data_IF_746307681655
#
_entry.id   IF_746307681655
#
_cell.length_a   1.000
_cell.length_b   1.000
_cell.length_c   1.000
_cell.angle_alpha   90.00
_cell.angle_beta   90.00
_cell.angle_gamma   90.00
#
_symmetry.space_group_name_H-M   'P 1'
#
loop_
_entity.id
_entity.type
_entity.pdbx_description
1 polymer ?
#
# COMPACT_ATOMS: atom_id res chain seq x y z
N UNK A 1 43.95 47.94 -41.40
CA UNK A 1 42.14 48.33 -41.69
C UNK A 1 41.79 47.57 -42.99
N UNK A 2 41.45 47.06 -43.03
CA UNK A 2 40.14 46.58 -42.62
C UNK A 2 38.96 45.66 -43.42
N UNK A 3 39.06 44.26 -43.27
CA UNK A 3 38.48 43.11 -44.11
C UNK A 3 36.86 43.36 -43.88
N UNK A 4 36.34 44.57 -44.65
CA UNK A 4 34.75 44.58 -44.87
C UNK A 4 34.43 43.84 -46.09
N UNK A 5 35.06 43.55 -46.97
CA UNK A 5 34.63 43.27 -48.39
C UNK A 5 33.94 41.44 -48.33
N UNK A 6 34.30 40.69 -47.53
CA UNK A 6 33.57 39.58 -47.57
C UNK A 6 31.94 39.21 -47.53
N UNK A 7 31.93 40.00 -46.17
CA UNK A 7 30.26 39.81 -45.39
C UNK A 7 28.86 39.78 -46.16
N UNK A 8 29.29 40.30 -46.88
CA UNK A 8 27.80 41.03 -48.14
C UNK A 8 27.92 39.71 -49.07
N UNK A 9 28.47 39.19 -49.65
CA UNK A 9 28.78 37.90 -50.47
C UNK A 9 28.16 36.79 -49.25
N UNK A 10 28.81 36.95 -48.45
CA UNK A 10 28.37 35.57 -47.39
C UNK A 10 26.91 35.76 -47.11
N UNK A 11 26.20 36.82 -46.41
CA UNK A 11 24.89 37.39 -45.90
C UNK A 11 24.10 36.80 -47.41
N UNK A 12 24.35 37.01 -48.55
CA UNK A 12 23.65 36.46 -49.62
C UNK A 12 23.72 35.46 -50.03
N UNK A 13 25.08 33.98 -49.63
CA UNK A 13 24.80 33.31 -50.08
C UNK A 13 24.49 32.11 -48.81
N UNK A 14 23.88 32.67 -47.81
CA UNK A 14 23.56 32.15 -46.39
C UNK A 14 22.12 32.33 -46.85
N UNK A 15 21.51 33.37 -47.39
CA UNK A 15 20.34 33.52 -47.25
C UNK A 15 19.98 32.96 -48.54
N UNK A 16 20.54 32.64 -49.54
CA UNK A 16 20.28 31.69 -50.73
C UNK A 16 20.07 30.13 -50.22
N UNK A 17 21.26 29.89 -49.39
CA UNK A 17 21.16 28.44 -48.77
C UNK A 17 19.81 28.37 -47.70
N UNK A 18 19.84 28.85 -47.05
CA UNK A 18 18.35 29.00 -46.31
C UNK A 18 16.98 28.89 -47.01
N UNK A 19 16.96 29.41 -47.82
CA UNK A 19 15.63 29.50 -49.04
C UNK A 19 15.48 28.10 -49.87
N UNK A 20 17.02 28.09 -50.27
CA UNK A 20 17.30 26.43 -50.91
C UNK A 20 16.42 25.39 -49.58
N UNK A 21 16.81 25.45 -48.21
CA UNK A 21 16.56 24.49 -47.21
C UNK A 21 15.27 24.73 -46.93
N UNK A 22 14.28 25.99 -46.73
CA UNK A 22 13.58 26.01 -46.79
C UNK A 22 12.12 25.71 -47.84
N UNK A 23 12.75 25.76 -49.22
CA UNK A 23 11.95 25.24 -50.20
C UNK A 23 11.75 23.67 -50.40
N UNK A 24 12.91 23.08 -49.89
CA UNK A 24 13.10 21.84 -49.68
C UNK A 24 12.00 21.24 -48.70
N UNK A 25 12.06 21.50 -47.51
CA UNK A 25 11.61 21.40 -46.49
C UNK A 25 9.98 21.74 -46.05
N UNK A 26 9.60 22.45 -47.42
CA UNK A 26 7.96 22.88 -47.67
C UNK A 26 7.63 21.84 -48.97
N UNK A 27 9.00 21.34 -49.85
CA UNK A 27 8.41 19.92 -50.33
C UNK A 27 8.20 18.63 -49.99
N UNK A 28 8.88 18.89 -48.78
CA UNK A 28 8.82 17.11 -47.64
C UNK A 28 7.59 17.57 -46.57
N UNK A 29 6.81 18.05 -46.62
CA UNK A 29 5.87 19.09 -45.82
C UNK A 29 5.37 17.86 -44.98
N UNK A 30 4.69 16.62 -45.95
CA UNK A 30 4.77 15.27 -45.04
C UNK A 30 5.54 15.10 -44.09
N UNK A 31 6.96 15.04 -43.97
CA UNK A 31 7.75 14.57 -43.23
C UNK A 31 7.90 15.70 -42.24
N UNK A 32 8.33 16.95 -42.44
CA UNK A 32 8.51 17.61 -41.88
C UNK A 32 7.60 18.09 -40.37
N UNK A 33 6.01 17.66 -40.60
CA UNK A 33 4.90 18.01 -40.11
C UNK A 33 4.90 16.74 -38.87
N UNK A 34 5.23 15.62 -39.82
CA UNK A 34 5.71 13.93 -38.79
C UNK A 34 6.51 14.23 -37.48
N UNK A 35 7.91 15.21 -38.06
CA UNK A 35 8.87 15.06 -37.28
C UNK A 35 8.43 16.21 -36.26
N UNK A 36 7.33 17.00 -36.04
CA UNK A 36 7.20 18.10 -35.01
C UNK A 36 5.53 17.33 -34.27
N UNK A 37 5.08 16.55 -35.16
CA UNK A 37 3.50 15.61 -34.28
C UNK A 37 4.00 14.88 -33.40
N UNK A 38 4.98 13.67 -34.17
CA UNK A 38 5.31 12.64 -33.29
C UNK A 38 5.52 13.40 -31.51
N UNK A 39 6.74 14.10 -31.63
CA UNK A 39 7.30 14.78 -30.07
C UNK A 39 6.11 15.17 -29.22
N UNK A 40 5.15 16.37 -29.89
CA UNK A 40 3.99 16.67 -29.37
C UNK A 40 3.24 15.51 -28.93
N UNK A 41 2.80 14.54 -29.79
CA UNK A 41 1.56 13.31 -29.35
C UNK A 41 1.98 12.84 -28.10
N UNK A 42 3.77 12.37 -27.98
CA UNK A 42 4.30 12.01 -27.04
C UNK A 42 4.39 12.55 -25.61
N UNK A 43 4.37 13.70 -25.80
CA UNK A 43 4.65 15.08 -24.91
C UNK A 43 3.38 14.85 -24.32
N UNK A 44 2.13 15.06 -24.78
CA UNK A 44 0.98 15.21 -24.55
C UNK A 44 0.27 13.81 -23.90
N UNK A 45 0.86 12.88 -24.68
CA UNK A 45 0.69 11.50 -23.81
C UNK A 45 1.37 11.09 -22.63
N UNK A 46 2.56 11.78 -22.18
CA UNK A 46 3.00 11.52 -20.98
C UNK A 46 2.40 13.12 -20.33
N UNK A 47 1.81 13.87 -20.43
CA UNK A 47 1.10 14.86 -19.47
C UNK A 47 0.19 14.18 -19.27
N UNK A 48 -0.65 13.34 -20.20
CA UNK A 48 -2.00 12.92 -19.76
C UNK A 48 -1.64 11.65 -18.45
N UNK A 49 -0.92 10.76 -18.84
CA UNK A 49 -0.53 9.71 -18.18
C UNK A 49 -0.22 10.41 -16.59
N UNK A 50 0.83 11.06 -16.62
CA UNK A 50 1.16 12.11 -14.92
C UNK A 50 -0.02 12.61 -14.54
N UNK A 51 -1.22 13.20 -15.40
CA UNK A 51 -2.54 13.24 -14.65
C UNK A 51 -3.15 12.15 -14.12
N UNK A 52 -3.16 11.80 -14.35
CA UNK A 52 -3.88 10.24 -14.04
C UNK A 52 -3.68 9.53 -13.20
N UNK A 53 -1.95 9.81 -13.26
CA UNK A 53 -1.33 8.78 -11.86
C UNK A 53 -0.51 10.82 -11.49
N UNK A 54 -1.15 11.38 -10.95
CA UNK A 54 -0.34 12.64 -10.30
C UNK A 54 0.73 11.54 -9.63
N UNK A 55 2.58 12.21 -9.47
CA UNK A 55 3.11 11.66 -8.24
C UNK A 55 2.74 12.29 -6.64
N UNK A 56 2.34 11.55 -6.14
CA UNK A 56 1.87 11.37 -4.40
C UNK A 56 3.53 11.59 -4.08
N UNK A 57 3.46 12.52 -3.67
CA UNK A 57 4.26 13.27 -2.69
C UNK A 57 4.00 12.69 -0.89
N UNK A 58 4.03 11.44 -0.67
CA UNK A 58 4.44 11.04 0.61
C UNK A 58 4.99 11.89 1.35
N UNK A 59 3.84 12.52 2.29
CA UNK A 59 4.56 13.00 3.57
C UNK A 59 5.22 11.68 4.51
N UNK A 60 6.10 11.78 5.15
CA UNK A 60 6.64 10.58 5.88
C UNK A 60 5.82 10.54 6.94
N UNK A 61 5.51 9.54 7.15
CA UNK A 61 4.38 8.64 7.91
C UNK A 61 4.99 8.74 9.24
N UNK A 62 4.53 9.81 10.27
CA UNK A 62 4.34 10.23 11.24
C UNK A 62 4.86 9.20 11.83
N UNK A 63 5.52 8.42 13.31
CA UNK A 63 5.67 7.63 14.02
C UNK A 63 4.88 7.79 14.83
N UNK A 64 3.67 7.45 14.54
CA UNK A 64 2.64 7.31 15.70
C UNK A 64 2.91 6.35 16.40
N UNK A 65 3.34 6.02 17.52
CA UNK A 65 3.38 5.31 18.62
C UNK A 65 2.46 4.31 18.18
N UNK A 66 2.07 3.21 18.41
CA UNK A 66 1.26 2.71 17.58
C UNK A 66 0.09 2.51 19.07
N UNK A 67 -0.80 3.09 18.74
CA UNK A 67 -1.92 3.92 19.66
C UNK A 67 -2.11 3.52 21.08
N UNK A 68 -1.83 3.76 22.20
CA UNK A 68 -2.24 2.98 23.10
C UNK A 68 -3.04 2.34 23.38
N UNK A 69 -2.49 1.03 23.88
CA UNK A 69 -3.15 -0.35 23.80
C UNK A 69 -4.95 0.38 24.17
N UNK A 70 -5.48 0.96 24.95
CA UNK A 70 -6.80 1.42 25.39
C UNK A 70 -7.52 1.54 24.22
N UNK A 71 -7.19 1.68 22.77
CA UNK A 71 -8.01 1.34 22.15
C UNK A 71 -8.32 0.61 21.29
N UNK A 72 -7.99 -0.88 22.08
CA UNK A 72 -8.63 -1.87 21.40
C UNK A 72 -10.29 -1.65 21.44
N UNK A 73 -10.74 -1.62 20.68
CA UNK A 73 -12.50 -1.51 19.89
C UNK A 73 -12.81 -2.79 19.92
N UNK A 74 -11.98 -3.80 19.91
CA UNK A 74 -12.89 -4.82 19.89
C UNK A 74 -13.06 -5.20 20.92
N UNK A 75 -14.87 -4.68 21.39
CA UNK A 75 -15.68 -4.80 22.10
C UNK A 75 -16.38 -6.39 21.99
N UNK A 76 -16.50 -7.54 22.31
CA UNK A 76 -17.44 -8.68 22.36
C UNK A 76 -17.01 -9.78 21.49
N UNK A 77 -15.29 -10.04 20.78
CA UNK A 77 -14.48 -10.88 20.61
C UNK A 77 -14.80 -12.07 21.44
N UNK A 78 -14.51 -13.24 20.82
CA UNK A 78 -14.43 -14.73 21.39
C UNK A 78 -12.83 -14.98 20.99
N UNK A 79 -12.28 -15.23 22.27
CA UNK A 79 -10.86 -15.84 21.77
C UNK A 79 -10.33 -17.03 22.24
N UNK A 80 -10.12 -17.97 21.14
CA UNK A 80 -10.43 -19.22 21.19
C UNK A 80 -8.68 -19.69 21.30
N UNK A 81 -8.18 -20.51 22.13
CA UNK A 81 -6.70 -20.86 21.62
C UNK A 81 -6.65 -22.97 21.54
N UNK A 82 -5.56 -22.85 21.05
CA UNK A 82 -4.97 -24.60 21.11
C UNK A 82 -3.70 -24.57 20.92
N UNK A 83 -3.30 -25.93 21.21
CA UNK A 83 -3.51 -26.53 22.18
C UNK A 83 -3.57 -26.21 23.56
N UNK A 84 -4.45 -26.89 24.99
CA UNK A 84 -4.65 -26.53 25.97
C UNK A 84 -3.50 -27.24 26.26
N UNK A 85 -2.70 -25.86 27.16
CA UNK A 85 -1.55 -27.02 28.34
C UNK A 85 -1.08 -25.81 29.34
N UNK A 86 -0.51 -26.44 30.20
CA UNK A 86 -0.10 -25.41 31.98
C UNK A 86 0.43 -24.20 31.08
N UNK A 87 1.07 -23.85 30.14
CA UNK A 87 1.56 -22.63 29.67
C UNK A 87 1.12 -22.11 28.86
N UNK A 88 -0.03 -22.56 27.77
CA UNK A 88 -0.54 -22.08 26.88
C UNK A 88 -2.11 -21.56 27.85
N UNK A 89 -2.19 -21.98 28.35
CA UNK A 89 -3.11 -21.30 29.67
C UNK A 89 -2.92 -20.77 30.28
N UNK A 90 -1.62 -20.72 30.77
CA UNK A 90 -1.01 -19.67 31.69
C UNK A 90 -0.58 -18.53 31.01
N UNK A 91 -0.38 -18.14 29.99
CA UNK A 91 -0.49 -17.14 28.52
C UNK A 91 -1.22 -16.65 28.18
N UNK A 92 -2.83 -16.95 27.91
CA UNK A 92 -4.10 -16.69 27.54
C UNK A 92 -4.44 -16.24 28.80
N UNK A 93 -4.67 -16.28 29.83
CA UNK A 93 -4.62 -15.82 31.59
C UNK A 93 -4.37 -14.68 31.25
N UNK A 94 -3.35 -14.36 31.36
CA UNK A 94 -2.53 -13.36 31.27
C UNK A 94 -2.85 -12.57 30.52
N UNK A 95 -3.17 -12.85 28.93
CA UNK A 95 -3.30 -12.09 28.05
C UNK A 95 -4.54 -11.65 28.60
N UNK A 96 -5.48 -12.17 28.88
CA UNK A 96 -7.36 -12.13 29.41
C UNK A 96 -7.49 -11.08 30.37
N UNK A 97 -6.33 -11.11 31.62
CA UNK A 97 -6.55 -10.55 32.37
C UNK A 97 -6.04 -8.80 32.67
N UNK A 98 -4.58 -8.91 31.86
CA UNK A 98 -3.88 -7.95 32.40
C UNK A 98 -4.06 -6.67 30.88
N UNK A 99 -4.52 -7.44 29.50
CA UNK A 99 -4.30 -6.36 28.36
C UNK A 99 -5.97 -6.57 27.95
N UNK A 100 -6.63 -7.29 27.89
CA UNK A 100 -8.06 -7.59 27.30
C UNK A 100 -9.25 -7.76 28.31
N UNK A 101 -9.65 -6.96 29.14
CA UNK A 101 -10.43 -7.50 30.16
C UNK A 101 -11.35 -7.15 29.10
N UNK A 102 -11.92 -6.32 27.93
CA UNK A 102 -12.80 -6.28 27.58
C UNK A 102 -13.35 -7.65 26.29
N UNK A 103 -12.42 -8.51 26.07
CA UNK A 103 -12.75 -9.93 25.65
C UNK A 103 -13.87 -10.54 26.17
N UNK A 104 -15.05 -10.79 26.17
CA UNK A 104 -15.97 -11.41 26.23
C UNK A 104 -15.81 -12.77 26.98
N UNK A 105 -14.99 -13.78 26.03
CA UNK A 105 -15.02 -15.13 26.26
C UNK A 105 -13.59 -15.84 25.90
N UNK A 106 -12.74 -16.15 26.99
CA UNK A 106 -11.35 -17.30 26.37
C UNK A 106 -11.73 -18.34 26.58
N UNK A 107 -11.98 -19.47 25.31
CA UNK A 107 -12.17 -20.41 24.85
C UNK A 107 -10.63 -21.76 24.59
N UNK A 108 -10.90 -22.41 25.42
CA UNK A 108 -9.89 -23.36 25.37
C UNK A 108 -10.61 -24.72 24.26
N UNK A 109 -9.40 -24.78 23.43
CA UNK A 109 -9.71 -26.37 22.71
C UNK A 109 -8.90 -27.19 22.64
N UNK A 110 -8.95 -28.44 22.79
CA UNK A 110 -7.72 -29.68 22.53
C UNK A 110 -7.51 -29.71 21.36
N UNK A 111 -8.14 -29.42 20.25
CA UNK A 111 -7.20 -29.59 18.98
C UNK A 111 -7.44 -28.04 17.87
N UNK A 112 -6.73 -28.13 16.79
CA UNK A 112 -7.15 -27.22 15.75
C UNK A 112 -8.26 -27.53 15.04
N UNK A 113 -9.06 -28.88 14.91
CA UNK A 113 -10.25 -29.19 14.36
C UNK A 113 -11.35 -28.56 15.03
N UNK A 114 -11.13 -28.56 16.01
CA UNK A 114 -12.25 -28.57 17.00
C UNK A 114 -12.59 -27.07 17.17
N UNK A 115 -11.02 -26.03 17.09
CA UNK A 115 -10.83 -24.50 17.19
C UNK A 115 -11.62 -24.05 15.70
N UNK A 116 -11.25 -25.01 14.80
CA UNK A 116 -11.97 -24.91 13.56
C UNK A 116 -13.71 -24.86 13.25
N UNK A 117 -13.82 -25.75 13.77
CA UNK A 117 -15.01 -25.87 14.14
C UNK A 117 -15.89 -24.58 14.94
N UNK A 118 -15.72 -24.39 15.82
CA UNK A 118 -15.73 -23.41 16.56
C UNK A 118 -16.02 -22.22 15.84
N UNK A 119 -14.94 -21.71 14.95
CA UNK A 119 -14.79 -20.46 14.36
C UNK A 119 -15.94 -20.35 12.91
N UNK A 120 -16.10 -21.49 12.55
CA UNK A 120 -17.33 -21.42 11.42
C UNK A 120 -18.32 -21.03 12.07
N UNK A 121 -18.52 -22.06 13.41
CA UNK A 121 -19.98 -21.31 14.43
C UNK A 121 -20.66 -20.02 14.98
N UNK A 122 -19.05 -19.38 15.31
CA UNK A 122 -19.03 -18.30 15.77
C UNK A 122 -18.34 -16.65 14.77
N UNK A 123 -18.66 -17.10 13.25
CA UNK A 123 -18.00 -16.52 12.52
C UNK A 123 -17.93 -15.10 12.57
N UNK A 124 -18.45 -14.57 13.37
CA UNK A 124 -18.46 -12.54 13.13
C UNK A 124 -17.55 -12.02 14.19
N UNK A 125 -17.22 -12.75 15.03
CA UNK A 125 -16.60 -12.57 16.10
C UNK A 125 -15.37 -13.46 16.97
N UNK A 126 -14.94 -14.31 16.23
CA UNK A 126 -13.78 -15.41 16.66
C UNK A 126 -12.66 -15.14 16.31
N UNK A 127 -11.51 -14.73 16.90
CA UNK A 127 -10.42 -15.54 16.72
C UNK A 127 -9.96 -16.25 17.63
N UNK A 128 -9.00 -16.96 16.62
CA UNK A 128 -8.17 -18.06 17.06
C UNK A 128 -6.73 -17.96 17.34
N UNK A 129 -6.35 -18.91 18.18
CA UNK A 129 -4.69 -18.54 18.56
C UNK A 129 -4.33 -20.10 18.36
N UNK A 130 -3.45 -20.67 17.66
CA UNK A 130 -3.13 -21.92 17.28
C UNK A 130 -1.34 -21.97 17.44
N UNK A 131 -1.02 -22.57 19.04
CA UNK A 131 0.46 -22.20 19.74
C UNK A 131 0.58 -23.87 18.28
N UNK A 132 2.11 -23.19 18.12
CA UNK A 132 3.01 -24.44 17.57
C UNK A 132 3.97 -25.10 18.27
N UNK A 133 4.50 -24.05 18.68
CA UNK A 133 5.87 -24.55 20.12
C UNK A 133 5.76 -23.70 21.15
N UNK A 134 6.39 -23.53 21.78
CA UNK A 134 6.81 -22.54 23.23
C UNK A 134 6.98 -21.19 22.51
N UNK A 135 7.54 -21.09 21.51
CA UNK A 135 8.04 -19.49 20.96
C UNK A 135 7.31 -19.32 19.69
N UNK A 136 6.69 -19.90 19.03
CA UNK A 136 5.50 -19.92 17.74
C UNK A 136 4.07 -20.21 18.12
N UNK A 137 3.19 -19.30 17.59
CA UNK A 137 2.02 -19.07 17.58
C UNK A 137 1.37 -18.76 16.02
N UNK A 138 0.25 -19.03 15.36
CA UNK A 138 -0.92 -18.87 14.31
C UNK A 138 -2.05 -17.89 14.85
N UNK A 139 -2.26 -16.96 14.16
CA UNK A 139 -3.78 -16.18 14.31
C UNK A 139 -4.18 -16.58 13.24
N UNK A 140 -5.50 -17.19 13.53
CA UNK A 140 -6.56 -17.09 12.50
C UNK A 140 -7.73 -16.29 12.63
N UNK A 141 -8.14 -15.66 11.99
CA UNK A 141 -9.13 -14.33 11.86
C UNK A 141 -10.26 -14.93 10.74
N UNK A 142 -11.51 -14.90 10.55
CA UNK A 142 -12.50 -14.68 9.99
C UNK A 142 -12.20 -14.19 8.35
N UNK A 143 -12.44 -14.94 7.46
CA UNK A 143 -12.23 -14.55 5.87
C UNK A 143 -12.66 -12.85 5.83
N UNK A 144 -13.64 -12.16 6.31
CA UNK A 144 -14.41 -11.44 6.03
C UNK A 144 -13.71 -9.92 6.94
N UNK A 145 -13.23 -10.47 8.23
CA UNK A 145 -12.24 -9.45 9.08
C UNK A 145 -10.93 -9.35 8.00
N UNK A 146 -10.22 -10.09 7.35
CA UNK A 146 -9.35 -9.71 6.67
C UNK A 146 -9.31 -9.06 5.62
N UNK A 147 -9.08 -8.02 5.64
CA UNK A 147 -8.74 -6.62 4.26
C UNK A 147 -8.50 -7.54 2.88
N UNK A 148 -8.96 -7.81 2.02
CA UNK A 148 -8.24 -8.22 0.71
C UNK A 148 -7.30 -7.59 0.67
N UNK A 149 -6.95 -7.93 0.62
CA UNK A 149 -5.27 -7.65 0.33
C UNK A 149 -4.96 -7.85 -1.80
N UNK A 150 -5.20 -6.14 -2.11
CA UNK A 150 -4.57 -5.99 -3.57
C UNK A 150 -3.22 -6.08 -3.21
N UNK A 151 -3.12 -7.35 -4.59
CA UNK A 151 -1.84 -7.55 -4.73
C UNK A 151 -0.22 -6.13 -4.62
N UNK A 152 -1.64 -4.70 -5.19
CA UNK A 152 -1.07 -3.92 -5.18
C UNK A 152 -1.09 -3.33 -3.41
N UNK A 153 -0.04 -3.55 -2.68
CA UNK A 153 -0.09 -2.73 -1.61
C UNK A 153 -0.01 -1.93 -1.86
N UNK A 154 -0.60 -0.94 -1.92
CA UNK A 154 -1.04 1.00 -1.51
C UNK A 154 0.20 0.89 -0.52
N UNK A 155 1.17 1.71 -0.23
CA UNK A 155 2.17 1.74 0.63
C UNK A 155 1.22 2.72 1.84
N UNK A 156 1.48 2.25 3.01
CA UNK A 156 0.93 2.34 4.35
C UNK A 156 0.58 3.58 4.66
N UNK A 157 1.31 4.73 3.95
CA UNK A 157 1.61 6.10 4.02
C UNK A 157 0.49 6.83 3.26
N UNK A 158 -0.39 6.44 2.61
CA UNK A 158 -1.50 7.28 1.67
C UNK A 158 -3.44 6.46 2.37
N UNK A 159 -2.55 5.79 3.09
CA UNK A 159 -4.00 5.22 4.15
C UNK A 159 -4.77 5.97 4.97
N UNK A 160 -5.84 6.73 4.82
CA UNK A 160 -6.26 7.35 5.76
C UNK A 160 -7.24 6.65 6.80
N UNK A 161 -7.88 7.49 7.65
CA UNK A 161 -8.86 6.32 8.80
C UNK A 161 -9.87 5.72 8.53
N UNK A 162 -9.93 6.01 6.83
CA UNK A 162 -10.88 4.87 6.45
C UNK A 162 -10.33 3.91 5.41
N UNK A 163 -9.04 3.55 5.52
CA UNK A 163 -8.72 2.01 5.07
C UNK A 163 -8.92 1.13 5.72
N UNK A 164 -9.24 0.00 4.72
CA UNK A 164 -9.59 -1.23 5.51
C UNK A 164 -8.42 -1.95 6.37
N UNK A 165 -7.42 -2.05 5.48
CA UNK A 165 -5.97 -2.11 6.08
C UNK A 165 -5.68 -1.77 7.43
N UNK A 166 -5.17 -0.77 7.55
CA UNK A 166 -5.22 0.46 8.43
C UNK A 166 -6.18 -0.30 9.40
N UNK A 167 -7.40 0.08 9.26
CA UNK A 167 -8.39 -0.07 10.30
C UNK A 167 -8.34 -2.06 10.72
N UNK A 168 -7.73 -2.83 9.91
CA UNK A 168 -7.47 -4.38 10.46
C UNK A 168 -6.06 -4.22 11.29
N UNK A 169 -5.33 -3.25 11.02
CA UNK A 169 -3.85 -3.36 12.06
C UNK A 169 -4.21 -2.93 13.27
N UNK A 170 -5.37 -1.76 13.05
CA UNK A 170 -5.77 -0.82 14.60
C UNK A 170 -6.91 -1.69 15.02
N UNK A 171 -7.23 -2.11 14.84
CA UNK A 171 -8.35 -2.54 14.96
C UNK A 171 -8.40 -3.82 16.13
N UNK A 172 -7.26 -4.46 16.37
CA UNK A 172 -6.92 -5.49 16.90
C UNK A 172 -5.90 -6.45 16.80
N UNK A 173 -5.65 -6.69 15.82
CA UNK A 173 -4.33 -7.65 15.34
C UNK A 173 -2.69 -6.90 16.08
N UNK A 174 -2.85 -5.95 15.97
CA UNK A 174 -1.58 -5.47 16.53
C UNK A 174 -1.76 -5.22 18.44
N UNK A 175 -2.81 -5.46 18.82
CA UNK A 175 -3.04 -5.11 20.39
C UNK A 175 -2.82 -6.69 21.09
N UNK A 176 -3.83 -7.55 20.19
CA UNK A 176 -3.87 -8.92 20.29
C UNK A 176 -1.89 -10.21 20.45
N UNK A 177 -1.69 -9.33 19.37
CA UNK A 177 0.17 -9.69 19.28
C UNK A 177 0.71 -9.07 19.99
N UNK A 178 0.92 -7.72 20.72
CA UNK A 178 1.49 -6.92 21.66
C UNK A 178 1.10 -7.73 23.12
N UNK A 179 0.09 -8.36 23.14
CA UNK A 179 -0.25 -9.20 24.45
C UNK A 179 -0.10 -10.39 24.80
N UNK A 180 0.21 -11.12 23.51
CA UNK A 180 0.93 -12.12 23.69
C UNK A 180 1.80 -12.41 23.77
N UNK A 181 3.40 -11.60 22.99
CA UNK A 181 4.51 -11.51 22.83
C UNK A 181 5.28 -10.97 24.16
#
# INVERSE_FOLDING_TARGET
MATAIRDVGVWRQTRTLLLKNYLIKCRTKKSSVQEILFPLFFLFWLILVSMMHPNKKYEEVSDIELSPMDKFSLSNVILGYTPVTNITSSIMQRVSTDHLPKVIVTEEYANEKELVAASLSKSSNFVGVVFKDTMSYELRFFPEMIPVSSIYMNSREGCSKTCDAAQYWSLGFTVLQASID
#
